data_IF_648502546944
#
_entry.id   IF_648502546944
#
_cell.length_a   1.000
_cell.length_b   1.000
_cell.length_c   1.000
_cell.angle_alpha   90.00
_cell.angle_beta   90.00
_cell.angle_gamma   90.00
#
_symmetry.space_group_name_H-M   'P 1'
#
loop_
_entity.id
_entity.type
_entity.pdbx_description
1 polymer ?
#
# COMPACT_ATOMS: atom_id res chain seq x y z
N UNK A 1 -2.54 6.18 -11.83
CA UNK A 1 -3.49 5.74 -10.32
C UNK A 1 -2.95 5.67 -9.68
N UNK A 2 -3.00 6.33 -8.55
CA UNK A 2 -1.99 6.21 -7.47
C UNK A 2 -1.06 6.97 -6.84
N UNK A 3 -0.89 8.05 -6.01
CA UNK A 3 -0.15 8.72 -5.59
C UNK A 3 0.95 9.08 -4.42
N UNK A 4 1.03 7.66 -4.20
CA UNK A 4 1.20 6.79 -2.96
C UNK A 4 3.38 6.27 -3.79
N UNK A 5 4.26 5.55 -3.12
CA UNK A 5 5.04 4.82 -3.11
C UNK A 5 5.48 4.41 -4.72
N UNK A 6 4.42 3.76 -5.43
CA UNK A 6 4.59 2.73 -6.57
C UNK A 6 4.14 3.89 -7.92
N UNK A 7 3.70 4.73 -7.74
CA UNK A 7 2.52 5.89 -8.18
C UNK A 7 3.76 6.82 -9.00
N UNK A 8 4.17 7.45 -7.28
CA UNK A 8 5.33 8.92 -7.24
C UNK A 8 6.83 7.85 -8.00
N UNK A 9 7.38 6.88 -7.76
CA UNK A 9 8.39 6.54 -8.51
C UNK A 9 8.16 6.44 -9.94
N UNK A 10 7.08 6.03 -10.42
CA UNK A 10 6.72 5.57 -11.95
C UNK A 10 6.96 7.08 -12.09
N UNK A 11 6.25 8.17 -11.95
CA UNK A 11 5.84 9.87 -12.52
C UNK A 11 7.54 10.50 -12.23
N UNK A 12 8.19 9.71 -11.15
CA UNK A 12 9.63 10.47 -11.68
C UNK A 12 10.08 10.00 -12.74
N UNK A 13 10.47 8.65 -12.68
CA UNK A 13 11.02 8.21 -13.85
C UNK A 13 10.77 8.43 -15.38
N UNK A 14 8.89 8.84 -15.59
CA UNK A 14 8.83 9.18 -16.56
C UNK A 14 8.56 11.02 -16.73
N UNK A 15 9.00 11.98 -15.55
CA UNK A 15 9.00 12.96 -15.79
C UNK A 15 10.77 13.57 -16.25
N UNK A 16 11.74 12.50 -15.39
CA UNK A 16 12.98 12.69 -15.86
C UNK A 16 12.89 11.97 -17.60
N UNK A 17 12.04 11.15 -17.79
CA UNK A 17 12.02 11.15 -19.32
C UNK A 17 10.94 12.02 -19.95
N UNK A 18 11.24 13.39 -19.83
CA UNK A 18 10.11 14.56 -20.32
C UNK A 18 8.71 14.01 -20.43
N UNK A 19 8.41 13.28 -20.49
CA UNK A 19 7.18 13.06 -20.52
C UNK A 19 5.76 14.08 -19.71
N UNK A 20 4.81 14.36 -19.97
CA UNK A 20 3.65 15.09 -19.68
C UNK A 20 2.83 13.79 -18.66
N UNK A 21 2.99 14.00 -17.25
CA UNK A 21 2.42 13.31 -16.64
C UNK A 21 1.01 14.13 -15.81
N UNK A 22 0.14 13.18 -15.28
CA UNK A 22 -1.44 13.32 -14.75
C UNK A 22 -0.97 12.47 -13.05
N UNK A 23 -0.49 12.70 -12.24
CA UNK A 23 -0.97 11.41 -10.85
C UNK A 23 -2.43 11.93 -10.16
N UNK A 24 -3.18 11.12 -9.75
CA UNK A 24 -4.28 11.04 -9.52
C UNK A 24 -4.11 10.46 -8.25
N UNK A 25 -4.63 11.02 -7.35
CA UNK A 25 -4.38 10.58 -6.11
C UNK A 25 -5.67 10.64 -5.13
N UNK A 26 -6.03 9.52 -4.24
CA UNK A 26 -7.35 9.86 -3.44
C UNK A 26 -6.77 9.79 -1.89
N UNK A 27 -5.39 10.18 -1.44
CA UNK A 27 -5.29 10.21 -0.32
C UNK A 27 -5.29 9.47 0.70
N UNK A 28 -5.34 8.04 0.58
CA UNK A 28 -5.44 7.30 1.42
C UNK A 28 -4.55 5.72 0.61
N UNK A 29 -2.89 6.00 1.26
CA UNK A 29 -2.25 4.93 1.22
C UNK A 29 -2.44 3.99 2.25
N UNK A 30 -1.98 2.33 1.81
CA UNK A 30 -2.56 1.32 2.71
C UNK A 30 -1.58 1.62 3.85
N UNK A 31 -0.40 2.51 3.98
CA UNK A 31 0.31 2.34 5.23
C UNK A 31 0.47 3.76 5.90
N UNK A 32 -0.74 4.05 5.84
CA UNK A 32 -1.49 5.41 6.72
C UNK A 32 -1.76 5.17 8.10
N UNK A 33 -1.60 4.14 8.51
CA UNK A 33 -1.62 3.38 9.86
C UNK A 33 -0.40 3.85 10.51
N UNK A 34 0.93 3.42 9.79
CA UNK A 34 2.27 3.39 10.40
C UNK A 34 2.76 4.79 10.93
N UNK A 35 3.37 4.67 11.77
CA UNK A 35 4.02 5.83 12.39
C UNK A 35 5.38 5.66 11.85
N UNK A 36 6.01 4.65 11.58
CA UNK A 36 7.40 4.44 11.04
C UNK A 36 7.53 3.47 9.47
N UNK A 37 8.35 3.33 8.72
CA UNK A 37 8.33 2.37 7.50
C UNK A 37 9.47 1.89 7.35
N UNK A 38 9.95 0.40 8.21
CA UNK A 38 10.83 -0.21 7.85
C UNK A 38 11.44 -0.87 6.40
N UNK A 39 12.82 -1.25 6.52
CA UNK A 39 13.40 -2.17 5.73
C UNK A 39 13.33 -1.35 4.06
N UNK A 40 13.22 0.08 3.88
CA UNK A 40 13.37 0.72 2.86
C UNK A 40 14.73 1.42 2.77
N UNK A 41 15.65 1.41 1.91
CA UNK A 41 17.00 1.51 2.01
C UNK A 41 16.88 3.40 1.50
N UNK A 42 17.89 3.82 2.87
CA UNK A 42 18.09 5.22 3.44
C UNK A 42 16.62 6.16 3.78
N UNK A 43 15.55 4.76 4.34
CA UNK A 43 14.51 5.84 4.97
C UNK A 43 13.79 5.00 6.42
N UNK A 44 14.97 3.98 6.47
CA UNK A 44 14.37 2.81 7.51
C UNK A 44 14.40 3.84 9.10
N UNK A 45 12.71 3.55 9.52
CA UNK A 45 12.36 4.40 10.59
C UNK A 45 11.75 5.89 10.60
N UNK A 46 11.70 6.70 9.02
CA UNK A 46 10.79 7.60 8.73
C UNK A 46 9.55 6.98 7.94
N UNK A 47 9.04 7.93 8.76
CA UNK A 47 7.12 8.46 9.06
C UNK A 47 6.82 8.14 7.36
N UNK A 48 5.92 7.44 7.02
CA UNK A 48 5.94 6.94 5.18
C UNK A 48 4.78 8.39 4.64
N UNK A 49 4.68 9.07 5.58
CA UNK A 49 3.48 9.83 5.05
C UNK A 49 4.31 11.33 4.99
N UNK A 50 5.80 11.86 5.73
CA UNK A 50 6.45 12.64 5.28
C UNK A 50 7.73 11.93 4.09
N UNK A 51 7.74 10.47 4.08
CA UNK A 51 8.07 10.57 2.66
C UNK A 51 7.73 10.46 1.36
N UNK A 52 6.35 10.14 1.47
CA UNK A 52 5.10 10.66 0.73
C UNK A 52 5.52 12.21 0.45
N UNK A 53 5.08 13.04 1.21
CA UNK A 53 5.01 14.29 0.82
C UNK A 53 6.31 15.12 0.10
N UNK A 54 7.39 14.27 0.65
CA UNK A 54 8.93 14.97 0.40
C UNK A 54 8.58 14.61 -1.35
N UNK A 55 8.88 13.06 -1.44
CA UNK A 55 8.70 12.43 -3.05
C UNK A 55 7.77 13.32 -3.44
N UNK A 56 6.67 13.87 -3.39
CA UNK A 56 5.52 14.57 -4.27
C UNK A 56 6.15 16.24 -4.57
N UNK A 57 6.62 16.78 -3.40
CA UNK A 57 7.70 18.18 -3.31
C UNK A 57 8.58 17.78 -4.49
N UNK A 58 9.58 16.66 -4.28
CA UNK A 58 10.40 16.64 -5.42
C UNK A 58 9.78 16.31 -7.21
N UNK A 59 8.98 15.70 -7.37
CA UNK A 59 8.34 15.22 -8.87
C UNK A 59 7.74 16.55 -9.04
N UNK A 60 7.22 17.42 -8.06
CA UNK A 60 6.02 18.70 -8.89
C UNK A 60 7.44 19.97 -9.50
N UNK A 61 8.26 19.74 -8.83
CA UNK A 61 9.00 20.35 -9.76
C UNK A 61 9.60 20.60 -10.89
N UNK A 62 9.09 19.21 -11.52
CA UNK A 62 9.22 18.75 -12.98
C UNK A 62 8.03 20.02 -13.32
N UNK A 63 7.90 20.34 -14.61
CA UNK A 63 6.93 21.28 -15.03
C UNK A 63 5.81 20.90 -16.05
N UNK A 64 6.45 19.03 -16.37
CA UNK A 64 5.78 18.21 -17.21
C UNK A 64 5.07 17.35 -16.17
N UNK A 65 4.40 17.44 -14.77
CA UNK A 65 3.75 16.97 -13.96
C UNK A 65 2.66 17.81 -13.25
N UNK A 66 1.66 16.99 -13.04
CA UNK A 66 0.49 17.67 -12.22
C UNK A 66 -0.14 16.57 -11.67
N UNK A 67 -0.32 17.21 -10.17
CA UNK A 67 -1.34 16.08 -9.36
C UNK A 67 -2.66 16.40 -9.24
N UNK A 68 -3.44 16.02 -9.16
CA UNK A 68 -4.88 15.99 -8.89
C UNK A 68 -5.67 15.23 -7.67
N UNK A 69 -5.84 15.76 -6.75
CA UNK A 69 -6.46 14.85 -5.72
C UNK A 69 -7.33 14.42 -6.27
N UNK A 70 -8.02 13.19 -5.54
CA UNK A 70 -9.52 12.25 -5.69
C UNK A 70 -9.06 10.88 -6.38
N UNK A 71 -10.66 10.73 -6.38
CA UNK A 71 -10.49 8.60 -6.60
C UNK A 71 -10.87 8.32 -7.74
N UNK A 72 -9.90 8.02 -9.08
CA UNK A 72 -10.41 7.26 -9.92
C UNK A 72 -11.19 6.33 -9.87
N UNK A 73 -12.29 6.32 -10.71
CA UNK A 73 -13.80 5.51 -10.41
C UNK A 73 -13.90 4.68 -11.72
N UNK A 74 -13.34 5.07 -12.95
CA UNK A 74 -13.63 4.48 -14.05
C UNK A 74 -12.16 4.82 -14.95
N UNK A 75 -11.77 3.43 -15.39
CA UNK A 75 -10.83 3.94 -16.76
C UNK A 75 -11.28 3.07 -17.86
N UNK A 76 -11.68 2.89 -19.40
CA UNK A 76 -11.85 2.98 -20.35
C UNK A 76 -10.66 2.75 -21.57
N UNK A 77 -10.75 2.33 -22.13
CA UNK A 77 -9.96 1.72 -23.59
C UNK A 77 -10.59 2.90 -24.38
N UNK A 78 -10.21 4.01 -25.12
CA UNK A 78 -10.57 4.44 -26.04
C UNK A 78 -9.54 4.62 -27.42
N UNK A 79 -10.44 5.08 -28.44
CA UNK A 79 -9.10 5.32 -29.65
C UNK A 79 -8.18 6.13 -29.22
N UNK A 80 -6.97 5.52 -29.28
CA UNK A 80 -5.65 6.18 -29.43
C UNK A 80 -5.30 6.56 -27.55
N UNK A 81 -6.18 5.75 -26.60
CA UNK A 81 -5.43 5.87 -25.29
C UNK A 81 -6.45 5.31 -24.12
N UNK A 82 -6.64 6.10 -23.36
CA UNK A 82 -7.49 5.93 -22.36
C UNK A 82 -8.56 6.78 -21.72
N UNK A 83 -9.45 6.89 -21.22
CA UNK A 83 -10.58 7.99 -20.64
C UNK A 83 -10.47 7.52 -19.25
N UNK A 84 -10.32 8.31 -18.19
CA UNK A 84 -10.45 8.04 -17.07
C UNK A 84 -11.09 8.85 -15.90
N UNK A 85 -12.52 8.58 -14.95
CA UNK A 85 -13.44 9.19 -15.07
C UNK A 85 -12.89 9.24 -13.40
N UNK A 86 -13.17 10.32 -13.07
CA UNK A 86 -13.03 10.81 -11.23
C UNK A 86 -14.28 10.78 -10.49
N UNK A 87 -14.43 10.42 -9.15
CA UNK A 87 -15.36 10.80 -8.45
C UNK A 87 -15.96 12.13 -8.19
N UNK A 88 -15.07 13.33 -8.40
CA UNK A 88 -15.77 14.47 -8.84
C UNK A 88 -16.22 14.83 -10.08
N UNK A 89 -16.51 13.95 -10.91
CA UNK A 89 -17.17 14.08 -12.15
C UNK A 89 -16.10 14.47 -13.47
N UNK A 90 -14.74 14.84 -13.14
CA UNK A 90 -13.54 15.20 -14.47
C UNK A 90 -13.79 13.87 -15.11
N UNK A 91 -13.73 14.04 -16.17
CA UNK A 91 -12.76 12.91 -16.85
C UNK A 91 -11.53 13.34 -17.95
N UNK A 92 -10.70 12.80 -17.25
CA UNK A 92 -9.14 12.81 -18.70
C UNK A 92 -8.41 11.99 -19.58
N UNK A 93 -8.63 12.27 -20.65
CA UNK A 93 -7.45 11.61 -21.54
C UNK A 93 -5.85 11.27 -21.60
N UNK A 94 -5.63 10.10 -21.65
CA UNK A 94 -4.10 9.42 -21.95
C UNK A 94 -4.17 9.22 -22.69
N UNK A 95 -3.15 9.24 -23.11
CA UNK A 95 -2.26 7.86 -23.96
C UNK A 95 -1.83 6.60 -23.59
N UNK A 96 -1.01 6.67 -22.20
CA UNK A 96 -0.89 5.82 -21.29
C UNK A 96 -1.51 5.87 -19.98
N UNK A 97 -1.82 4.57 -19.45
CA UNK A 97 -2.21 4.37 -18.00
C UNK A 97 -1.34 3.65 -17.01
N UNK A 98 -1.16 3.76 -16.17
CA UNK A 98 -0.23 3.50 -15.45
C UNK A 98 -1.01 2.96 -13.84
N UNK A 99 -1.13 2.12 -13.68
CA UNK A 99 -2.04 1.96 -12.38
C UNK A 99 -1.01 1.50 -11.42
N UNK A 100 -1.25 2.37 -9.93
CA UNK A 100 -0.61 2.15 -9.18
C UNK A 100 -1.29 2.18 -7.51
N UNK A 101 -2.73 1.92 -7.55
CA UNK A 101 -3.57 2.40 -7.27
C UNK A 101 -3.35 1.57 -5.39
N UNK A 102 -2.62 0.87 -5.81
CA UNK A 102 -2.24 -0.34 -4.39
C UNK A 102 -3.35 -1.54 -4.02
N UNK A 103 -3.74 -1.78 -2.66
CA UNK A 103 -4.84 -2.77 -2.91
C UNK A 103 -5.61 -2.26 -1.46
N UNK A 104 -6.67 -2.68 -1.18
CA UNK A 104 -7.52 -2.33 0.21
C UNK A 104 -7.50 -3.74 0.75
N UNK A 105 -7.27 -3.85 2.39
CA UNK A 105 -7.56 -5.34 3.05
C UNK A 105 -9.50 -5.26 3.85
N UNK A 106 -9.49 -6.44 2.66
CA UNK A 106 -11.12 -6.99 3.78
C UNK A 106 -10.42 -7.50 5.29
N UNK A 107 -10.91 -6.97 6.12
CA UNK A 107 -10.66 -7.62 7.56
C UNK A 107 -11.54 -9.10 8.19
N UNK A 108 -11.36 -9.93 8.10
CA UNK A 108 -12.50 -10.48 9.08
C UNK A 108 -13.51 -9.78 10.16
N UNK A 109 -14.60 -10.04 10.15
CA UNK A 109 -15.24 -9.72 11.40
C UNK A 109 -15.05 -10.23 12.68
N UNK A 110 -14.45 -9.27 13.14
CA UNK A 110 -13.74 -10.17 14.64
C UNK A 110 -13.63 -9.00 15.51
N UNK A 111 -14.76 -8.50 16.36
CA UNK A 111 -14.35 -7.46 17.65
C UNK A 111 -13.13 -7.23 17.79
N UNK A 112 -13.19 -5.67 17.66
CA UNK A 112 -12.17 -5.30 17.74
C UNK A 112 -10.50 -5.40 16.91
N UNK A 113 -10.87 -6.09 15.68
CA UNK A 113 -9.34 -6.47 14.77
C UNK A 113 -9.63 -5.20 14.27
N UNK A 114 -10.55 -4.12 13.53
CA UNK A 114 -10.67 -3.52 12.76
C UNK A 114 -9.78 -2.07 13.49
N UNK A 115 -10.03 -1.94 14.65
CA UNK A 115 -9.44 -0.83 15.51
C UNK A 115 -7.88 -0.99 16.08
N UNK A 116 -7.40 -2.51 15.59
CA UNK A 116 -6.02 -2.91 15.92
C UNK A 116 -5.38 -2.70 14.69
N UNK A 117 -5.90 -2.63 14.04
CA UNK A 117 -5.16 -2.84 12.13
C UNK A 117 -4.43 -1.68 11.97
N UNK A 118 -2.89 -2.07 11.69
CA UNK A 118 -1.74 -1.32 11.25
C UNK A 118 -1.26 -1.05 12.52
N UNK A 119 -1.82 -1.26 13.66
CA UNK A 119 -1.16 -0.95 14.72
C UNK A 119 -0.69 -2.44 15.85
N UNK A 120 -1.36 -3.32 16.44
CA UNK A 120 -0.96 -4.57 17.05
C UNK A 120 -1.70 -5.46 16.22
N UNK A 121 -2.47 -5.64 15.00
CA UNK A 121 -2.69 -6.79 13.90
C UNK A 121 -2.04 -6.03 13.00
N UNK A 122 -1.27 -6.99 12.39
CA UNK A 122 -0.62 -6.47 11.08
C UNK A 122 -0.41 -7.41 10.02
N UNK A 123 -0.02 -7.39 9.50
CA UNK A 123 0.01 -7.95 7.69
C UNK A 123 1.60 -8.20 7.05
N UNK A 124 2.64 -7.84 7.71
CA UNK A 124 3.83 -8.03 6.80
C UNK A 124 4.80 -8.01 8.24
N UNK A 125 5.45 -9.21 8.08
CA UNK A 125 6.27 -9.46 9.38
C UNK A 125 7.73 -8.86 9.18
N UNK A 126 8.24 -8.69 8.30
CA UNK A 126 9.45 -7.72 7.44
C UNK A 126 9.23 -6.17 7.94
N UNK A 127 7.84 -5.67 7.92
CA UNK A 127 7.58 -4.66 8.05
C UNK A 127 7.91 -4.07 9.60
N UNK A 128 7.14 -4.78 10.61
CA UNK A 128 6.70 -4.72 11.90
C UNK A 128 7.61 -5.57 13.09
N UNK A 129 7.84 -7.17 12.08
CA UNK A 129 8.40 -8.46 12.99
C UNK A 129 9.37 -7.72 14.13
N UNK A 130 10.72 -7.20 13.78
CA UNK A 130 11.09 -6.33 14.63
C UNK A 130 11.06 -5.78 15.95
N UNK A 131 9.82 -4.87 15.51
CA UNK A 131 9.74 -4.27 16.88
C UNK A 131 8.15 -5.13 17.52
N UNK A 132 7.84 -6.17 17.48
CA UNK A 132 7.79 -7.09 18.34
C UNK A 132 8.77 -8.75 18.80
N UNK A 133 9.77 -8.06 18.28
CA UNK A 133 10.36 -9.48 18.77
C UNK A 133 10.92 -9.75 20.50
N UNK A 134 10.85 -10.74 20.42
CA UNK A 134 10.66 -11.46 21.91
C UNK A 134 9.42 -11.65 22.39
N UNK A 135 8.33 -11.13 21.57
CA UNK A 135 6.96 -11.38 22.56
C UNK A 135 6.06 -12.63 21.70
N UNK A 136 4.87 -13.03 22.73
CA UNK A 136 4.06 -13.70 22.38
C UNK A 136 3.57 -13.36 20.97
N UNK A 137 3.64 -13.63 19.99
CA UNK A 137 3.15 -13.36 18.50
C UNK A 137 1.89 -14.19 18.48
N UNK A 138 0.88 -14.05 17.32
CA UNK A 138 -0.37 -14.89 16.63
C UNK A 138 -0.88 -14.41 15.40
N UNK A 139 -0.87 -15.63 14.87
CA UNK A 139 -1.13 -16.19 12.99
C UNK A 139 -2.85 -16.01 13.09
N UNK A 140 -3.64 -15.78 12.69
CA UNK A 140 -5.22 -15.98 12.09
C UNK A 140 -4.93 -16.51 10.79
N UNK A 141 -5.83 -17.73 11.09
CA UNK A 141 -5.86 -18.88 10.06
C UNK A 141 -6.81 -18.02 9.02
N UNK A 142 -6.91 -17.63 7.97
CA UNK A 142 -7.63 -16.56 6.95
C UNK A 142 -7.52 -17.31 5.75
N UNK A 143 -6.37 -18.09 5.39
CA UNK A 143 -6.20 -18.77 4.04
C UNK A 143 -5.26 -19.90 4.45
N UNK A 144 -5.14 -20.59 3.29
CA UNK A 144 -4.16 -21.72 3.49
C UNK A 144 -2.62 -21.54 3.98
N UNK A 145 -1.64 -20.03 3.44
CA UNK A 145 -0.72 -19.70 3.51
C UNK A 145 -0.31 -19.51 4.70
N UNK A 146 -1.43 -19.14 5.57
CA UNK A 146 -1.33 -18.60 7.26
C UNK A 146 -0.41 -19.60 8.03
N UNK A 147 -0.14 -20.76 7.72
CA UNK A 147 0.15 -21.62 8.42
C UNK A 147 2.34 -21.58 8.31
N UNK A 148 1.92 -21.51 6.56
CA UNK A 148 3.46 -20.91 6.15
C UNK A 148 3.95 -19.68 6.98
N UNK A 149 3.22 -18.80 6.79
CA UNK A 149 3.50 -17.61 8.19
C UNK A 149 4.04 -18.07 9.54
N UNK A 150 2.80 -18.24 9.89
CA UNK A 150 3.01 -18.73 11.05
C UNK A 150 4.76 -19.42 11.71
N UNK A 151 4.78 -20.22 10.62
CA UNK A 151 6.25 -20.58 10.49
C UNK A 151 7.70 -19.53 10.57
N UNK A 152 7.19 -18.32 9.32
CA UNK A 152 8.39 -17.59 9.23
C UNK A 152 8.08 -16.90 10.35
N UNK A 153 7.05 -16.58 10.87
CA UNK A 153 6.74 -15.69 12.07
C UNK A 153 7.22 -15.78 12.85
N UNK A 154 7.59 -17.30 13.47
CA UNK A 154 8.57 -17.50 14.66
C UNK A 154 10.20 -17.42 15.33
N UNK A 155 10.56 -16.84 13.68
CA UNK A 155 11.79 -15.95 14.03
C UNK A 155 12.01 -15.11 14.67
N UNK A 156 10.63 -14.39 14.64
CA UNK A 156 11.01 -13.09 15.90
C UNK A 156 10.23 -13.67 17.06
N UNK A 157 9.61 -14.65 17.48
CA UNK A 157 9.21 -15.05 18.99
C UNK A 157 7.90 -15.98 18.99
N UNK A 158 8.08 -16.42 20.02
CA UNK A 158 6.70 -17.59 20.56
C UNK A 158 5.35 -17.09 19.89
N UNK A 159 5.04 -17.92 18.46
CA UNK A 159 3.51 -17.79 17.54
C UNK A 159 3.12 -18.77 17.85
N UNK A 160 1.34 -18.81 17.92
CA UNK A 160 0.80 -19.50 18.10
C UNK A 160 -0.65 -18.93 16.70
N UNK A 161 -0.51 -20.22 16.26
CA UNK A 161 -1.77 -20.16 15.23
C UNK A 161 -3.04 -20.25 15.44
N UNK A 162 -4.14 -18.99 15.51
CA UNK A 162 -5.50 -19.35 15.47
C UNK A 162 -6.36 -19.59 14.29
N UNK A 163 -6.41 -20.92 15.02
CA UNK A 163 -7.43 -21.50 13.39
C UNK A 163 -8.73 -21.25 12.73
N UNK A 164 -9.32 -20.30 14.19
CA UNK A 164 -10.77 -19.33 13.88
C UNK A 164 -11.57 -20.56 13.04
N UNK A 165 -11.75 -21.47 13.74
CA UNK A 165 -13.07 -22.83 13.11
C UNK A 165 -12.27 -23.49 11.69
N UNK A 166 -11.10 -23.59 11.58
CA UNK A 166 -10.75 -24.14 10.06
C UNK A 166 -10.05 -25.05 10.51
N UNK A 167 -9.26 -26.34 9.82
CA UNK A 167 -8.86 -27.40 9.64
C UNK A 167 -7.49 -27.12 10.09
N UNK A 168 -6.61 -28.17 11.10
CA UNK A 168 -5.66 -28.01 11.11
C UNK A 168 -5.00 -28.33 9.90
N UNK A 169 -4.06 -27.37 9.48
CA UNK A 169 -3.33 -27.40 8.03
C UNK A 169 -2.18 -28.94 8.44
N UNK A 170 -2.03 -29.98 6.77
CA UNK A 170 -1.62 -30.57 6.72
C UNK A 170 0.23 -29.51 7.00
N UNK A 171 1.12 -31.19 7.62
CA UNK A 171 2.45 -30.57 7.79
C UNK A 171 3.31 -30.71 6.44
#
# INVERSE_FOLDING_TARGET
>A
IGGSFAGLSAALQLARARRTVCVIDAGAPRNRFADASHGFFGQDGKNPQTMIAEARAQLLRYPTVRMLEGAATSAAAVAGGFEVGLSNGLTLDAARLVLAFGISDVLPEIPGLAGRWGKSVLHCPYCHGFEFSGRRLGVLQTMPMSAHQALLIADWGSTTLFLDGSDVPDS
#
